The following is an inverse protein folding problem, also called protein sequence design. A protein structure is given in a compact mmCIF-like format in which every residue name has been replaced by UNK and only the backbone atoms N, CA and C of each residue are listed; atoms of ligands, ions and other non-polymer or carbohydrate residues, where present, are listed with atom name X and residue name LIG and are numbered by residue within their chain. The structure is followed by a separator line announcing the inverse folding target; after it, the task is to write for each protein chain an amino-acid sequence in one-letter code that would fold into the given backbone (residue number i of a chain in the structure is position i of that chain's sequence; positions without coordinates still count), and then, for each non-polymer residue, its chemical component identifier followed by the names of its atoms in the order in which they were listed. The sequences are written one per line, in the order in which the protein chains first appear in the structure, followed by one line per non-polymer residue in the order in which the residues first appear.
data_IF_297725359742
#
_entry.id   IF_297725359742
#
_cell.length_a   1.000
_cell.length_b   1.000
_cell.length_c   1.000
_cell.angle_alpha   90.00
_cell.angle_beta   90.00
_cell.angle_gamma   90.00
#
_symmetry.space_group_name_H-M   'P 1'
#
loop_
_entity.id
_entity.type
_entity.pdbx_description
1 polymer ?
#
# COMPACT_ATOMS: atom_id res chain seq x y z
N UNK A 1 12.01 -14.03 5.89
CA UNK A 1 11.11 -12.97 6.47
C UNK A 1 11.90 -11.82 7.09
N UNK A 2 12.01 -10.43 6.06
CA UNK A 2 12.75 -9.61 6.36
C UNK A 2 12.24 -8.77 7.78
N UNK A 3 13.35 -8.59 8.64
CA UNK A 3 12.92 -8.15 10.05
C UNK A 3 13.51 -6.89 9.79
N UNK A 4 13.07 -5.94 9.10
CA UNK A 4 13.38 -4.36 9.42
C UNK A 4 12.87 -3.78 10.46
N UNK A 5 13.76 -3.32 11.37
CA UNK A 5 13.26 -3.06 12.90
C UNK A 5 13.24 -1.67 12.53
N UNK A 6 11.56 -0.77 12.95
CA UNK A 6 11.16 0.47 13.37
C UNK A 6 11.49 0.54 14.16
N UNK A 7 12.54 1.22 15.16
CA UNK A 7 12.91 1.78 16.74
C UNK A 7 11.56 2.44 17.08
N UNK A 8 11.12 1.81 18.07
CA UNK A 8 9.87 2.29 18.68
C UNK A 8 8.68 2.44 18.10
N UNK A 9 8.66 1.68 17.14
CA UNK A 9 7.39 1.42 16.49
C UNK A 9 6.07 0.75 17.34
N UNK A 10 4.92 1.53 17.76
CA UNK A 10 3.73 1.08 18.30
C UNK A 10 2.46 1.04 17.54
N UNK A 11 2.56 1.29 16.06
CA UNK A 11 1.14 1.25 15.92
C UNK A 11 1.12 1.06 14.29
N UNK A 12 1.40 -0.74 14.66
CA UNK A 12 1.11 -1.62 12.88
C UNK A 12 -0.14 -0.84 13.32
N UNK A 13 -0.73 0.08 11.86
CA UNK A 13 -1.85 0.43 11.62
C UNK A 13 -2.16 -0.25 10.02
N UNK A 14 -2.33 -1.51 10.12
CA UNK A 14 -3.23 -2.11 9.44
C UNK A 14 -2.38 -2.47 8.39
N UNK A 15 -2.45 -3.50 7.78
CA UNK A 15 -2.61 -3.74 6.29
C UNK A 15 -3.75 -3.06 5.33
N UNK A 16 -2.95 -2.61 4.13
CA UNK A 16 -4.20 -1.88 3.30
C UNK A 16 -4.98 -3.09 2.82
N UNK A 17 -6.49 -2.68 2.85
CA UNK A 17 -7.43 -3.73 2.76
C UNK A 17 -7.09 -4.74 1.13
N UNK A 18 -6.27 -4.42 0.57
CA UNK A 18 -5.60 -5.06 -0.45
C UNK A 18 -4.36 -5.88 -0.27
N UNK A 19 -3.96 -6.00 0.70
CA UNK A 19 -2.71 -6.73 1.12
C UNK A 19 -1.73 -6.61 0.60
N UNK A 20 -1.08 -5.52 -0.47
CA UNK A 20 -0.09 -5.12 -0.74
C UNK A 20 1.07 -4.28 -0.25
N UNK A 21 0.83 -3.11 0.81
CA UNK A 21 1.56 -2.29 1.57
C UNK A 21 1.00 -2.49 3.29
N UNK A 22 2.53 -2.46 3.65
CA UNK A 22 2.11 -2.05 5.22
C UNK A 22 2.76 -0.48 5.47
N UNK A 23 2.09 0.27 6.84
CA UNK A 23 2.34 0.84 7.03
C UNK A 23 2.73 1.16 8.67
N UNK A 24 4.03 1.74 8.90
CA UNK A 24 4.57 2.03 9.75
C UNK A 24 5.01 3.18 10.76
N UNK A 25 3.92 3.34 11.40
CA UNK A 25 3.68 5.19 12.19
C UNK A 25 3.86 5.78 13.74
N UNK A 26 4.79 6.74 13.77
CA UNK A 26 5.54 6.74 15.41
C UNK A 26 4.82 8.23 15.26
N UNK A 27 4.11 8.42 16.25
CA UNK A 27 3.65 8.94 16.91
C UNK A 27 3.92 10.27 17.59
N UNK A 28 3.64 11.88 17.60
CA UNK A 28 4.93 12.80 18.67
C UNK A 28 4.55 12.33 19.93
N UNK A 29 3.64 11.83 20.93
CA UNK A 29 4.33 11.02 21.98
C UNK A 29 5.68 10.22 21.99
N UNK A 30 6.50 10.17 20.75
CA UNK A 30 8.03 10.40 20.80
C UNK A 30 8.61 11.31 20.35
N UNK A 31 9.13 12.16 20.79
CA UNK A 31 9.78 13.39 20.36
C UNK A 31 11.13 13.24 19.21
N UNK A 32 11.27 12.62 19.19
CA UNK A 32 12.51 12.03 18.51
C UNK A 32 11.49 10.83 16.87
N UNK A 33 12.14 11.16 15.70
CA UNK A 33 11.68 10.17 14.02
C UNK A 33 10.26 10.05 14.20
N UNK A 34 9.45 11.18 14.50
CA UNK A 34 8.50 11.25 14.38
C UNK A 34 7.44 11.09 12.86
N UNK A 35 7.24 10.09 12.24
CA UNK A 35 6.59 9.81 10.76
C UNK A 35 5.75 8.87 10.60
N UNK A 36 5.78 8.61 9.28
CA UNK A 36 4.81 7.78 8.69
C UNK A 36 6.39 6.57 7.64
N UNK A 37 6.41 5.58 7.32
CA UNK A 37 6.84 4.96 6.85
C UNK A 37 6.00 3.91 5.90
N UNK A 38 6.08 3.56 5.01
CA UNK A 38 5.27 2.75 3.70
C UNK A 38 6.19 1.70 2.92
N UNK A 39 5.90 1.24 3.94
CA UNK A 39 6.70 -0.28 3.39
C UNK A 39 5.85 -1.38 2.05
N UNK A 40 6.41 -2.12 0.80
CA UNK A 40 5.69 -3.26 0.51
C UNK A 40 5.78 -4.30 0.82
N UNK A 41 4.75 -5.24 1.11
CA UNK A 41 5.23 -6.79 1.74
C UNK A 41 6.25 -7.22 1.57
N UNK A 42 6.98 -7.06 0.87
CA UNK A 42 8.21 -7.51 1.05
C UNK A 42 9.44 -7.14 1.53
N UNK A 43 8.72 -5.91 2.40
CA UNK A 43 10.04 -5.52 3.16
C UNK A 43 10.87 -4.20 2.59
N UNK A 44 10.67 -4.16 1.38
CA UNK A 44 11.34 -2.98 0.87
C UNK A 44 10.44 -1.83 1.02
N UNK A 45 11.08 -0.35 1.53
CA UNK A 45 10.91 0.88 1.85
C UNK A 45 10.36 1.12 0.71
N UNK A 46 8.94 2.18 0.11
CA UNK A 46 8.96 2.70 -0.35
C UNK A 46 8.39 4.36 -0.56
N UNK A 47 8.32 4.49 1.03
CA UNK A 47 7.98 5.97 1.19
C UNK A 47 8.07 6.39 2.44
N UNK A 48 9.00 7.58 2.74
CA UNK A 48 8.89 7.63 4.24
C UNK A 48 8.57 9.27 4.02
N UNK A 49 7.84 9.27 4.99
CA UNK A 49 7.88 10.96 5.37
C UNK A 49 7.78 10.96 7.38
N UNK A 50 8.82 12.35 7.77
CA UNK A 50 8.87 12.75 8.92
C UNK A 50 8.15 13.91 8.94
N UNK A 51 7.36 13.74 10.15
CA UNK A 51 6.16 14.80 10.41
C UNK A 51 6.25 14.99 11.98
N UNK A 52 6.57 15.89 12.25
CA UNK A 52 6.13 16.37 13.68
C UNK A 52 4.69 16.77 14.03
N UNK A 53 4.27 16.28 14.91
CA UNK A 53 3.04 16.22 15.34
C UNK A 53 2.37 15.23 14.85
N UNK A 54 2.38 14.05 14.59
CA UNK A 54 1.91 12.85 13.88
C UNK A 54 1.26 12.76 15.19
N UNK A 55 -0.34 12.78 15.06
CA UNK A 55 -1.42 12.38 16.12
C UNK A 55 -2.10 10.70 16.25
N UNK A 56 -2.67 10.43 14.52
CA UNK A 56 -2.98 9.43 14.61
C UNK A 56 -2.68 8.81 13.00
N UNK A 57 -2.62 7.61 12.42
CA UNK A 57 -2.64 7.57 10.96
C UNK A 57 -3.72 5.96 11.19
N UNK A 58 -4.27 6.05 10.01
CA UNK A 58 -5.49 5.32 9.54
C UNK A 58 -5.58 4.60 8.09
N UNK A 59 -5.45 3.79 7.26
CA UNK A 59 -6.35 3.53 5.90
C UNK A 59 -7.51 3.64 5.97
N UNK A 60 -7.31 4.78 4.87
CA UNK A 60 -9.13 4.99 4.05
C UNK A 60 -9.73 3.50 4.07
N UNK A 61 -10.69 3.26 5.06
CA UNK A 61 -11.48 1.92 4.68
C UNK A 61 -12.13 1.99 3.21
N UNK A 62 -12.06 0.47 2.55
CA UNK A 62 -12.10 0.27 1.49
C UNK A 62 -13.93 -0.13 1.47
N UNK A 63 -14.50 0.73 0.86
CA UNK A 63 -16.00 0.82 0.21
C UNK A 63 -16.33 -1.06 0.20
N UNK A 64 -17.19 -1.29 0.04
CA UNK A 64 -17.73 -2.94 0.48
C UNK A 64 -17.62 -3.02 -1.56
N UNK A 65 -17.71 -4.12 -1.66
CA UNK A 65 -17.71 -4.53 -3.16
C UNK A 65 -18.85 -4.08 -3.87
N UNK A 66 -18.41 -3.28 -5.28
CA UNK A 66 -19.93 -3.03 -5.55
C UNK A 66 -19.86 -4.24 -6.50
N UNK A 67 -19.35 -5.04 -6.63
CA UNK A 67 -19.77 -6.52 -7.93
C UNK A 67 -20.73 -7.71 -7.42
N UNK A 68 -21.33 -7.74 -8.10
CA UNK A 68 -22.29 -8.68 -7.75
C UNK A 68 -21.55 -10.14 -7.57
N UNK A 69 -22.08 -10.81 -6.84
CA UNK A 69 -20.95 -12.39 -6.38
C UNK A 69 -20.54 -13.09 -7.62
N UNK A 70 -21.84 -13.20 -8.26
CA UNK A 70 -21.79 -13.90 -9.94
C UNK A 70 -20.12 -13.52 -10.76
N UNK A 71 -20.16 -12.20 -10.66
CA UNK A 71 -19.11 -11.87 -10.96
C UNK A 71 -17.84 -11.68 -10.24
N UNK A 72 -17.52 -11.69 -9.17
CA UNK A 72 -16.63 -12.15 -8.44
C UNK A 72 -16.11 -13.86 -8.62
N UNK A 73 -17.05 -14.77 -8.59
CA UNK A 73 -16.96 -15.77 -9.13
C UNK A 73 -16.29 -16.30 -10.87
N UNK A 74 -16.94 -15.25 -11.79
CA UNK A 74 -16.24 -15.02 -13.13
C UNK A 74 -14.87 -14.83 -12.93
N UNK A 75 -14.57 -13.63 -11.92
CA UNK A 75 -13.34 -12.96 -11.87
C UNK A 75 -12.21 -14.24 -11.40
N UNK A 76 -12.44 -15.10 -10.10
CA UNK A 76 -11.93 -15.76 -9.66
C UNK A 76 -11.42 -17.07 -10.28
N UNK A 77 -12.27 -17.46 -11.85
CA UNK A 77 -11.98 -18.68 -12.39
C UNK A 77 -11.00 -18.00 -13.99
N UNK A 78 -11.52 -16.75 -14.31
CA UNK A 78 -10.47 -16.27 -15.38
C UNK A 78 -9.16 -15.28 -14.71
N UNK A 79 -8.92 -15.42 -13.23
CA UNK A 79 -7.58 -14.74 -12.64
C UNK A 79 -6.39 -14.72 -13.15
N UNK A 80 -5.91 -15.81 -14.37
CA UNK A 80 -4.79 -16.07 -14.91
C UNK A 80 -4.76 -15.03 -15.85
N UNK A 81 -5.98 -14.92 -16.96
CA UNK A 81 -6.24 -13.80 -18.36
C UNK A 81 -6.31 -12.44 -17.55
N UNK A 82 -6.39 -12.50 -16.64
CA UNK A 82 -7.03 -10.93 -16.02
C UNK A 82 -5.14 -10.41 -15.69
N UNK A 83 -4.53 -11.65 -14.89
CA UNK A 83 -2.79 -11.44 -14.07
C UNK A 83 -2.27 -11.05 -15.32
N UNK A 84 -2.63 -11.60 -16.48
CA UNK A 84 -1.53 -11.24 -18.15
C UNK A 84 -2.26 -9.98 -18.18
N UNK A 85 -3.05 -9.54 -18.87
CA UNK A 85 -3.37 -8.20 -18.77
C UNK A 85 -3.14 -6.96 -18.13
N UNK A 86 -3.02 -6.81 -16.98
CA UNK A 86 -2.82 -6.11 -16.18
C UNK A 86 -1.38 -6.42 -16.02
N UNK A 87 -0.31 -6.96 -16.05
CA UNK A 87 0.82 -6.83 -15.70
C UNK A 87 1.20 -6.02 -17.35
N UNK A 88 0.65 -6.37 -18.52
CA UNK A 88 1.16 -5.73 -19.66
C UNK A 88 0.87 -4.21 -19.57
N UNK A 89 -0.30 -3.89 -19.36
CA UNK A 89 -0.54 -2.50 -18.77
C UNK A 89 0.16 -1.81 -17.83
N UNK A 90 0.72 -2.76 -16.47
CA UNK A 90 1.65 -1.76 -15.67
C UNK A 90 2.96 -1.55 -15.95
N UNK A 91 3.18 -2.52 -17.29
CA UNK A 91 4.78 -2.39 -18.07
C UNK A 91 4.09 -0.61 -19.13
N UNK A 92 3.20 -0.75 -19.91
CA UNK A 92 2.84 0.31 -20.32
C UNK A 92 2.92 1.41 -19.90
N UNK A 93 2.27 2.00 -18.50
CA UNK A 93 1.31 3.26 -17.86
C UNK A 93 2.70 3.74 -17.21
N UNK A 94 4.32 3.54 -17.09
CA UNK A 94 5.43 4.26 -16.88
C UNK A 94 5.32 5.00 -18.42
N UNK A 95 5.53 5.05 -19.67
CA UNK A 95 5.68 4.83 -20.76
C UNK A 95 4.48 6.23 -20.95
N UNK A 96 3.48 6.14 -20.81
CA UNK A 96 2.73 7.18 -21.51
C UNK A 96 2.60 8.10 -20.01
N UNK A 97 3.04 7.84 -19.05
CA UNK A 97 3.24 9.15 -18.20
C UNK A 97 4.29 9.85 -18.53
N UNK A 98 5.67 9.50 -18.83
CA UNK A 98 6.64 10.15 -19.54
C UNK A 98 6.36 10.77 -21.22
N UNK A 99 5.17 10.41 -21.73
CA UNK A 99 4.84 11.38 -22.89
C UNK A 99 4.09 12.35 -22.83
N UNK A 100 2.59 11.84 -21.76
CA UNK A 100 2.01 13.20 -21.11
C UNK A 100 2.34 14.39 -20.81
N UNK A 101 4.06 14.29 -19.85
CA UNK A 101 4.90 14.78 -19.28
C UNK A 101 5.72 15.94 -19.94
N UNK A 102 5.76 15.55 -21.76
CA UNK A 102 6.39 16.17 -22.80
C UNK A 102 5.42 17.30 -23.40
#
# INVERSE_FOLDING_TARGET
MATTEHYMDRLLNGILASGRYIATAVTSIHHIDSGLNIWSFNGKLLYQILKDDLSQFSWRPRTPSILSPKKEEEIAKNLKKYSEKYKEKDKEMPKLLREEAR
#
